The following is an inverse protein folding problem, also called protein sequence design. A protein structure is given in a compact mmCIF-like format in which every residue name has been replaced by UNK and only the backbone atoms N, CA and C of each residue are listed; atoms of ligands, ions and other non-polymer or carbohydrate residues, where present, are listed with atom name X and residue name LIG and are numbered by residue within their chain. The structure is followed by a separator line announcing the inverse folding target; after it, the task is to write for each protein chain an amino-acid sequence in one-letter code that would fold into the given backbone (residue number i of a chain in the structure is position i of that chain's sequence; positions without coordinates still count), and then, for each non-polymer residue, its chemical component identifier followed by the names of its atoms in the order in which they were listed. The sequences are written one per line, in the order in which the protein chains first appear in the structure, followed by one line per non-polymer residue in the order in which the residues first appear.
data_IF_021194499292
#
_entry.id   IF_021194499292
#
_cell.length_a   1.000
_cell.length_b   1.000
_cell.length_c   1.000
_cell.angle_alpha   90.00
_cell.angle_beta   90.00
_cell.angle_gamma   90.00
#
_symmetry.space_group_name_H-M   'P 1'
#
loop_
_entity.id
_entity.type
_entity.pdbx_description
1 polymer ?
#
# COMPACT_ATOMS: atom_id res chain seq x y z
N UNK A 1 74.22 -11.30 -29.40
CA UNK A 1 72.95 -11.77 -29.82
C UNK A 1 72.05 -11.21 -28.42
N UNK A 2 72.52 -10.26 -27.40
CA UNK A 2 71.76 -9.53 -26.08
C UNK A 2 70.30 -8.88 -27.16
N UNK A 3 70.68 -8.01 -27.45
CA UNK A 3 69.84 -6.84 -28.52
C UNK A 3 68.52 -7.51 -28.80
N UNK A 4 68.09 -8.48 -29.32
CA UNK A 4 67.39 -9.23 -29.93
C UNK A 4 66.08 -9.07 -28.52
N UNK A 5 66.52 -9.77 -27.51
CA UNK A 5 65.23 -10.00 -26.60
C UNK A 5 64.83 -8.69 -26.10
N UNK A 6 65.55 -7.88 -25.52
CA UNK A 6 65.26 -6.47 -25.27
C UNK A 6 63.93 -5.81 -25.94
N UNK A 7 64.27 -5.76 -27.08
CA UNK A 7 63.70 -5.14 -27.99
C UNK A 7 61.94 -5.98 -28.10
N UNK A 8 61.86 -7.57 -28.00
CA UNK A 8 60.04 -8.09 -27.64
C UNK A 8 59.86 -7.67 -26.95
N UNK A 9 60.60 -8.43 -25.65
CA UNK A 9 59.72 -7.65 -24.46
C UNK A 9 59.44 -6.11 -24.25
N UNK A 10 60.00 -5.10 -24.53
CA UNK A 10 59.64 -3.64 -24.87
C UNK A 10 58.65 -3.78 -25.48
N UNK A 11 58.19 -4.32 -27.14
CA UNK A 11 57.31 -4.39 -27.66
C UNK A 11 55.71 -5.07 -27.41
N UNK A 12 56.19 -6.14 -26.21
CA UNK A 12 55.40 -6.94 -25.68
C UNK A 12 54.74 -5.79 -24.59
N UNK A 13 55.68 -5.26 -23.62
CA UNK A 13 55.17 -4.26 -23.06
C UNK A 13 54.50 -3.14 -23.10
N UNK A 14 54.46 -2.66 -24.34
CA UNK A 14 53.85 -1.75 -24.62
C UNK A 14 53.04 -2.15 -25.58
N UNK A 15 52.67 -3.42 -25.81
CA UNK A 15 50.97 -3.81 -26.75
C UNK A 15 50.04 -4.46 -25.40
N UNK A 16 50.97 -4.68 -24.80
CA UNK A 16 50.01 -4.60 -23.08
C UNK A 16 49.60 -3.86 -22.45
N UNK A 17 50.30 -2.53 -22.27
CA UNK A 17 50.01 -1.29 -21.97
C UNK A 17 48.82 -0.71 -23.11
N UNK A 18 49.17 -0.58 -24.04
CA UNK A 18 48.33 -0.19 -24.92
C UNK A 18 46.90 -0.80 -24.95
N UNK A 19 46.36 -2.29 -24.83
CA UNK A 19 45.39 -2.97 -24.30
C UNK A 19 44.46 -2.41 -22.97
N UNK A 20 45.64 -2.32 -22.02
CA UNK A 20 44.86 -1.58 -20.39
C UNK A 20 43.99 -0.35 -20.94
N UNK A 21 44.82 0.60 -21.95
CA UNK A 21 44.31 1.94 -21.74
C UNK A 21 43.18 2.05 -22.78
N UNK A 22 42.98 0.68 -23.54
CA UNK A 22 42.42 0.66 -24.94
C UNK A 22 40.49 0.26 -24.43
N UNK A 23 40.17 -0.42 -23.44
CA UNK A 23 38.59 -0.62 -22.91
C UNK A 23 38.08 0.91 -22.01
N UNK A 24 38.69 1.87 -21.68
CA UNK A 24 38.06 2.99 -21.33
C UNK A 24 37.92 3.85 -22.22
N UNK A 25 38.36 3.71 -23.59
CA UNK A 25 38.06 4.83 -24.61
C UNK A 25 37.27 3.69 -25.99
N UNK A 26 36.29 2.49 -25.58
CA UNK A 26 35.35 2.04 -26.47
C UNK A 26 34.23 3.65 -27.03
N UNK A 27 34.01 3.54 -28.55
CA UNK A 27 32.93 4.21 -28.51
C UNK A 27 31.52 3.98 -28.87
N UNK A 28 30.93 4.84 -27.54
CA UNK A 28 29.62 4.11 -27.24
C UNK A 28 29.31 3.38 -25.72
N UNK A 29 30.97 3.48 -25.44
CA UNK A 29 30.62 3.00 -23.59
C UNK A 29 30.10 4.24 -22.96
N UNK A 30 28.88 4.09 -22.06
CA UNK A 30 28.39 5.11 -21.24
C UNK A 30 29.01 5.89 -20.28
N UNK A 31 29.48 6.85 -20.08
CA UNK A 31 29.91 7.43 -18.84
C UNK A 31 29.19 7.59 -17.73
N UNK A 32 30.00 7.39 -16.62
CA UNK A 32 29.42 7.19 -15.34
C UNK A 32 27.96 8.01 -15.22
N UNK A 33 28.27 9.29 -15.75
CA UNK A 33 27.20 10.06 -15.20
C UNK A 33 25.50 9.37 -16.47
N UNK A 34 25.53 8.79 -17.45
CA UNK A 34 24.83 7.73 -18.10
C UNK A 34 24.64 6.36 -18.06
N UNK A 35 25.41 6.40 -16.84
CA UNK A 35 25.30 4.30 -16.13
C UNK A 35 23.84 4.20 -15.00
N UNK A 36 23.05 3.03 -16.01
CA UNK A 36 21.77 3.23 -14.83
C UNK A 36 21.66 3.15 -13.51
N UNK A 37 21.19 3.98 -12.37
CA UNK A 37 21.24 3.97 -11.34
C UNK A 37 20.80 2.42 -10.74
N UNK A 38 21.14 1.71 -10.17
CA UNK A 38 21.28 0.59 -9.35
C UNK A 38 19.51 1.06 -8.78
N UNK A 39 18.86 -0.35 -8.54
CA UNK A 39 17.76 -0.20 -8.00
C UNK A 39 17.54 0.78 -6.56
N UNK A 40 18.54 -0.23 -5.87
CA UNK A 40 18.59 0.56 -4.40
C UNK A 40 19.40 2.40 -4.25
N UNK A 41 19.93 2.84 -5.10
CA UNK A 41 20.63 4.06 -5.79
C UNK A 41 19.19 5.10 -5.36
N UNK A 42 18.13 4.70 -6.67
CA UNK A 42 17.40 5.31 -6.57
C UNK A 42 16.38 5.64 -5.66
N UNK A 43 16.41 7.44 -5.36
CA UNK A 43 16.03 8.17 -4.09
C UNK A 43 14.54 9.39 -4.38
N UNK A 44 14.37 9.12 -5.59
CA UNK A 44 12.98 10.19 -5.90
C UNK A 44 11.79 8.82 -5.92
N UNK A 45 11.28 9.92 -5.16
CA UNK A 45 9.15 9.73 -4.48
C UNK A 45 8.45 9.06 -5.55
N UNK A 46 8.65 9.53 -6.72
CA UNK A 46 8.24 9.63 -8.03
C UNK A 46 8.60 7.92 -9.22
N UNK A 47 9.61 8.27 -8.73
CA UNK A 47 10.36 6.64 -9.51
C UNK A 47 10.04 5.48 -8.81
N UNK A 48 10.22 5.66 -7.64
CA UNK A 48 9.83 4.41 -6.46
C UNK A 48 8.10 4.31 -6.44
N UNK A 49 7.66 5.50 -6.22
CA UNK A 49 5.84 5.25 -6.52
C UNK A 49 5.36 4.38 -7.87
N UNK A 50 5.83 5.39 -8.97
CA UNK A 50 6.11 4.57 -10.54
C UNK A 50 6.06 3.51 -10.49
N UNK A 51 7.03 2.78 -9.90
CA UNK A 51 7.83 1.55 -10.52
C UNK A 51 7.12 0.33 -9.51
N UNK A 52 7.09 0.95 -8.17
CA UNK A 52 6.27 -0.76 -7.16
C UNK A 52 4.66 0.18 -6.93
N UNK A 53 4.03 0.95 -6.62
CA UNK A 53 2.64 1.33 -6.12
C UNK A 53 1.67 1.58 -6.68
N UNK A 54 1.96 2.57 -7.99
CA UNK A 54 1.02 3.06 -9.16
C UNK A 54 0.07 2.09 -9.66
N UNK A 55 0.92 0.87 -10.33
CA UNK A 55 0.05 -0.14 -10.46
C UNK A 55 -1.20 -0.72 -10.13
N UNK A 56 -1.17 -0.44 -8.66
CA UNK A 56 -2.47 -0.35 -7.85
C UNK A 56 -3.25 0.57 -7.43
N UNK A 57 -2.56 1.44 -7.02
CA UNK A 57 -2.94 2.62 -5.89
C UNK A 57 -3.31 3.70 -7.20
N UNK A 58 -3.39 3.59 -8.44
CA UNK A 58 -3.30 4.77 -9.24
C UNK A 58 -1.71 5.67 -9.06
N UNK A 59 -1.58 6.09 -10.51
CA UNK A 59 -0.13 7.19 -10.80
C UNK A 59 -0.20 8.17 -9.64
N UNK A 60 -1.65 8.80 -9.41
CA UNK A 60 -1.41 10.35 -8.71
C UNK A 60 -2.01 9.65 -7.02
N UNK A 61 -1.65 8.88 -6.89
CA UNK A 61 -2.45 7.54 -5.81
C UNK A 61 -3.66 7.62 -5.43
N UNK A 62 -5.04 7.74 -6.65
CA UNK A 62 -6.30 7.21 -6.68
C UNK A 62 -6.38 6.66 -8.15
N UNK A 63 -7.64 6.13 -7.54
CA UNK A 63 -8.62 6.21 -9.07
C UNK A 63 -7.70 4.62 -9.36
N UNK A 64 -6.74 3.97 -8.32
CA UNK A 64 -6.42 2.32 -8.99
C UNK A 64 -7.45 1.26 -8.45
N UNK A 65 -7.25 0.03 -8.59
CA UNK A 65 -8.14 -1.10 -8.28
C UNK A 65 -7.56 -1.11 -6.51
N UNK A 66 -6.68 -0.61 -6.03
CA UNK A 66 -6.48 -0.57 -4.30
C UNK A 66 -6.93 0.62 -3.69
N UNK A 67 -6.61 0.76 -2.47
CA UNK A 67 -7.37 1.90 -1.44
C UNK A 67 -6.17 3.28 -2.46
N UNK A 68 -7.26 4.44 -2.61
CA UNK A 68 -6.60 5.34 -2.81
C UNK A 68 -5.54 5.88 -1.53
N UNK A 69 -4.12 6.10 -1.87
CA UNK A 69 -2.83 6.72 -0.94
C UNK A 69 -3.35 8.37 -0.97
N UNK A 70 -4.06 8.50 -1.81
CA UNK A 70 -4.19 10.06 -1.72
C UNK A 70 -5.47 10.54 -0.99
N UNK A 71 -5.73 9.97 0.12
CA UNK A 71 -6.68 10.30 1.01
C UNK A 71 -6.06 11.15 2.22
N UNK A 72 -6.49 12.13 2.32
CA UNK A 72 -5.52 13.03 3.40
C UNK A 72 -6.43 12.07 4.57
N UNK A 73 -7.18 11.64 4.85
CA UNK A 73 -7.95 11.03 5.88
C UNK A 73 -7.00 9.78 6.33
N UNK A 74 -7.03 8.71 5.77
CA UNK A 74 -6.04 7.48 5.53
C UNK A 74 -5.10 7.95 6.24
N UNK A 75 -4.13 9.08 5.43
CA UNK A 75 -3.23 9.25 5.64
C UNK A 75 -2.69 10.15 7.45
N UNK A 76 -4.00 10.23 8.00
CA UNK A 76 -4.08 10.77 9.06
C UNK A 76 -4.16 9.89 10.16
N UNK A 77 -4.86 8.79 9.64
CA UNK A 77 -5.78 7.74 10.61
C UNK A 77 -4.17 6.69 11.03
N UNK A 78 -3.78 6.87 9.61
CA UNK A 78 -2.55 5.64 9.90
C UNK A 78 -1.17 6.01 10.02
N UNK A 79 -0.70 5.35 11.17
CA UNK A 79 0.53 5.95 11.58
C UNK A 79 1.98 5.20 10.73
N UNK A 80 2.76 6.11 11.01
CA UNK A 80 4.39 6.27 10.20
C UNK A 80 4.65 4.65 9.97
N UNK A 81 4.83 4.51 11.54
CA UNK A 81 5.42 3.06 11.74
C UNK A 81 4.53 1.77 10.78
N UNK A 82 3.06 2.10 11.07
CA UNK A 82 2.25 1.17 10.54
C UNK A 82 2.08 1.24 8.91
N UNK A 83 2.39 2.10 8.55
CA UNK A 83 2.92 2.42 7.44
C UNK A 83 3.79 1.86 6.42
N UNK A 84 5.19 1.52 7.50
CA UNK A 84 6.12 0.98 7.04
C UNK A 84 6.23 -0.58 6.94
N UNK A 85 5.19 -1.25 7.95
CA UNK A 85 5.15 -2.41 8.05
C UNK A 85 4.30 -2.63 6.70
N UNK A 86 3.32 -2.33 6.77
CA UNK A 86 2.50 -2.56 5.40
C UNK A 86 3.00 -2.42 4.43
N UNK A 87 3.86 -1.60 4.35
CA UNK A 87 4.78 -1.38 2.71
C UNK A 87 5.78 -2.94 2.69
N UNK A 88 6.90 -2.37 3.87
CA UNK A 88 7.76 -3.66 4.29
C UNK A 88 7.29 -5.20 4.12
N UNK A 89 5.89 -5.69 4.94
CA UNK A 89 5.95 -6.71 4.74
C UNK A 89 5.04 -7.23 3.78
N UNK A 90 4.16 -6.29 3.32
CA UNK A 90 2.76 -6.30 2.31
C UNK A 90 1.34 -6.63 3.73
N UNK A 91 0.38 -7.17 2.99
CA UNK A 91 -0.97 -7.30 3.69
C UNK A 91 -1.13 -8.63 3.33
N UNK A 92 -0.91 -9.85 4.32
CA UNK A 92 -1.12 -11.03 4.15
C UNK A 92 -2.51 -11.83 3.62
N UNK A 93 -2.76 -12.49 2.65
CA UNK A 93 -4.12 -13.03 2.12
C UNK A 93 -4.47 -11.94 1.08
N UNK A 94 -3.90 -10.79 1.01
CA UNK A 94 -4.43 -9.61 -0.12
C UNK A 94 -3.43 -9.93 -1.36
N UNK A 95 -3.76 -9.25 -2.33
CA UNK A 95 -2.56 -8.68 -3.37
C UNK A 95 -1.47 -7.77 -3.32
N UNK A 96 -1.22 -7.14 -1.99
CA UNK A 96 -0.61 -6.41 -1.79
C UNK A 96 0.78 -6.88 -1.24
N UNK A 97 1.84 -7.40 -1.65
CA UNK A 97 3.61 -8.05 -1.68
C UNK A 97 4.22 -7.25 -0.42
N UNK A 98 4.86 -7.82 0.06
CA UNK A 98 6.01 -7.76 0.73
C UNK A 98 6.92 -6.46 -0.47
N UNK A 99 7.36 -5.65 0.03
CA UNK A 99 8.10 -4.53 -0.72
C UNK A 99 9.44 -4.57 -0.22
N UNK A 100 9.82 -4.59 1.05
CA UNK A 100 11.33 -4.72 1.73
C UNK A 100 11.85 -5.50 1.30
N UNK A 101 13.08 -5.69 1.02
CA UNK A 101 14.63 -6.94 0.69
C UNK A 101 14.31 -7.79 1.58
N UNK A 102 13.77 -7.35 2.65
CA UNK A 102 14.05 -8.41 3.72
C UNK A 102 13.04 -9.41 4.03
N UNK A 103 11.89 -9.22 3.13
CA UNK A 103 10.93 -10.07 3.54
C UNK A 103 11.14 -10.75 1.60
N UNK A 104 11.58 -10.63 0.66
CA UNK A 104 10.94 -10.82 -0.78
C UNK A 104 10.94 -9.66 -1.67
N UNK A 105 10.96 -8.41 -1.29
CA UNK A 105 10.77 -7.40 -2.07
C UNK A 105 11.91 -7.25 -2.86
N UNK A 106 11.90 -5.65 -3.32
CA UNK A 106 13.16 -4.64 -4.27
C UNK A 106 13.48 -3.69 -3.51
N UNK A 107 12.80 -3.45 -2.28
CA UNK A 107 13.13 -1.96 -1.67
C UNK A 107 13.62 -2.18 -0.61
N UNK A 108 14.96 -1.34 -0.17
CA UNK A 108 15.39 -1.09 0.97
C UNK A 108 14.66 -0.10 1.94
N UNK A 109 15.14 -0.04 2.83
CA UNK A 109 14.09 0.90 4.59
C UNK A 109 14.26 2.25 3.95
N UNK A 110 15.29 2.96 3.20
CA UNK A 110 15.44 4.18 3.00
C UNK A 110 14.56 4.79 1.87
N UNK A 111 14.53 3.81 1.41
CA UNK A 111 13.27 3.77 0.36
C UNK A 111 11.69 3.67 0.38
N UNK A 112 11.62 2.57 1.23
CA UNK A 112 10.55 2.72 1.82
C UNK A 112 9.95 3.94 3.19
N UNK A 113 11.11 4.64 3.51
CA UNK A 113 11.11 5.77 4.12
C UNK A 113 10.83 6.93 2.84
N UNK A 114 11.22 7.16 1.53
CA UNK A 114 11.15 7.78 1.04
C UNK A 114 9.41 7.43 0.60
N UNK A 115 9.27 6.61 0.23
CA UNK A 115 7.70 6.24 -0.27
C UNK A 115 6.31 7.06 0.84
N UNK A 116 6.53 6.56 2.24
CA UNK A 116 6.06 7.29 3.68
C UNK A 116 5.91 8.69 3.18
N UNK A 117 7.29 9.70 3.53
CA UNK A 117 7.52 10.72 3.81
C UNK A 117 6.92 11.55 2.45
N UNK A 118 6.92 10.63 1.30
CA UNK A 118 6.73 11.19 0.24
C UNK A 118 5.18 11.15 -0.46
N UNK A 119 4.61 10.13 0.32
CA UNK A 119 3.02 10.40 1.05
C UNK A 119 2.72 11.31 1.82
N UNK A 120 2.96 11.52 3.10
CA UNK A 120 2.63 12.25 3.89
C UNK A 120 2.51 14.03 3.40
N UNK A 121 3.91 13.99 2.73
CA UNK A 121 4.24 15.35 2.50
C UNK A 121 3.66 16.05 1.35
N UNK A 122 3.44 14.95 0.40
CA UNK A 122 2.35 15.45 -0.63
C UNK A 122 0.80 15.60 -0.85
N UNK A 123 0.20 14.85 0.36
CA UNK A 123 -1.21 13.73 0.14
C UNK A 123 -1.44 14.38 1.49
N UNK A 124 -0.75 14.41 2.54
CA UNK A 124 -0.97 14.41 3.62
C UNK A 124 -1.79 16.00 4.25
N UNK A 125 -2.54 16.28 5.06
CA UNK A 125 -3.27 17.16 5.65
C UNK A 125 -3.23 17.75 6.98
N UNK A 126 -2.59 17.00 8.10
CA UNK A 126 -2.80 16.72 9.15
C UNK A 126 -3.55 18.17 9.96
N UNK A 127 -3.52 19.07 9.21
CA UNK A 127 -4.27 20.54 10.06
C UNK A 127 -5.91 20.19 9.72
N UNK A 128 -6.19 19.40 8.83
CA UNK A 128 -7.58 19.44 8.40
C UNK A 128 -8.27 19.02 9.77
N UNK A 129 -7.53 18.05 10.61
CA UNK A 129 -8.20 16.62 11.38
C UNK A 129 -7.74 17.56 12.50
N UNK A 130 -6.97 18.39 13.06
CA UNK A 130 -7.06 19.04 14.35
C UNK A 130 -7.59 18.91 15.46
N UNK A 131 -9.38 18.93 14.99
CA UNK A 131 -10.27 19.02 15.79
C UNK A 131 -11.15 18.03 14.96
N UNK A 132 -10.66 16.68 14.75
CA UNK A 132 -11.70 15.73 14.61
C UNK A 132 -11.20 14.52 15.56
N UNK A 133 -11.99 13.73 16.54
CA UNK A 133 -11.35 12.78 17.02
C UNK A 133 -12.07 11.66 15.77
N UNK A 134 -10.56 11.08 15.38
CA UNK A 134 -10.37 10.02 14.48
C UNK A 134 -10.65 8.86 15.31
N UNK A 135 -11.73 7.64 14.64
CA UNK A 135 -11.95 6.34 15.13
C UNK A 135 -10.37 5.59 15.17
N UNK A 136 -10.13 4.81 16.13
CA UNK A 136 -9.17 4.15 15.86
C UNK A 136 -8.67 3.22 14.55
N UNK A 137 -7.74 3.45 14.56
CA UNK A 137 -7.17 2.64 13.00
C UNK A 137 -7.43 1.14 12.81
N UNK A 138 -6.68 0.30 14.15
CA UNK A 138 -6.26 -0.72 14.08
C UNK A 138 -7.66 -1.53 14.91
N UNK A 139 -8.10 -2.62 14.65
CA UNK A 139 -8.88 -3.88 15.55
C UNK A 139 -8.37 -3.52 17.03
N UNK A 140 -7.19 -3.33 17.03
CA UNK A 140 -6.40 -3.60 18.58
C UNK A 140 -6.61 -2.26 19.24
N UNK A 141 -6.35 -1.23 18.64
CA UNK A 141 -6.68 0.51 19.49
C UNK A 141 -8.10 0.52 18.96
N UNK A 142 -8.97 -0.14 18.76
CA UNK A 142 -10.42 -0.08 18.66
C UNK A 142 -10.60 -0.56 20.43
N UNK A 143 -10.42 -1.77 20.39
CA UNK A 143 -10.98 -3.07 21.64
C UNK A 143 -9.99 -1.68 22.85
N UNK A 144 -8.62 -1.36 22.91
CA UNK A 144 -8.17 -0.41 23.74
C UNK A 144 -8.83 0.54 24.10
N UNK A 145 -9.99 1.88 23.05
CA UNK A 145 -10.76 2.10 23.65
C UNK A 145 -12.00 1.73 23.77
N UNK A 146 -12.31 0.86 23.96
CA UNK A 146 -13.45 -0.18 24.55
C UNK A 146 -14.76 -0.29 23.63
N UNK A 147 -14.37 -0.24 22.25
CA UNK A 147 -15.11 -1.03 21.09
C UNK A 147 -15.23 -2.45 21.33
N UNK A 148 -15.83 -3.01 21.65
CA UNK A 148 -16.57 -4.52 22.07
C UNK A 148 -16.11 -5.68 20.65
N UNK A 149 -15.47 -7.06 20.27
CA UNK A 149 -15.95 -7.53 19.06
C UNK A 149 -17.21 -7.35 18.89
N UNK A 150 -16.72 -6.99 17.43
CA UNK A 150 -17.92 -6.96 16.73
C UNK A 150 -19.48 -7.86 16.37
N UNK A 151 -20.43 -7.24 16.51
CA UNK A 151 -21.52 -8.25 16.95
C UNK A 151 -22.65 -8.03 15.50
N UNK A 152 -22.80 -9.31 15.07
CA UNK A 152 -23.48 -9.36 13.94
C UNK A 152 -24.59 -9.07 13.19
N UNK A 153 -25.80 -9.06 14.74
CA UNK A 153 -27.01 -8.28 14.29
C UNK A 153 -27.03 -6.95 14.46
N UNK A 154 -26.22 -6.49 14.92
CA UNK A 154 -25.93 -4.95 15.31
C UNK A 154 -24.97 -4.29 14.00
N UNK A 155 -24.32 -5.03 13.87
CA UNK A 155 -23.44 -5.16 12.42
C UNK A 155 -24.74 -4.76 11.37
N UNK A 156 -25.50 -5.80 11.22
CA UNK A 156 -26.65 -5.93 10.23
C UNK A 156 -27.48 -4.51 10.11
N UNK A 157 -28.01 -4.12 11.05
CA UNK A 157 -28.63 -3.18 11.86
C UNK A 157 -27.49 -1.74 11.12
N UNK A 158 -26.13 -1.72 11.42
CA UNK A 158 -25.82 -0.41 10.81
C UNK A 158 -25.24 -0.42 9.58
N UNK A 159 -25.29 -1.48 8.92
CA UNK A 159 -25.08 -1.77 7.39
C UNK A 159 -26.47 -0.97 6.80
N UNK A 160 -27.61 -1.36 7.39
CA UNK A 160 -28.82 -0.81 7.03
C UNK A 160 -28.76 0.24 6.85
N UNK A 161 -28.37 1.13 8.16
CA UNK A 161 -28.57 2.58 8.38
C UNK A 161 -27.06 3.23 7.53
N UNK A 162 -26.10 2.86 7.49
CA UNK A 162 -24.91 3.66 6.93
C UNK A 162 -24.69 3.02 5.75
N UNK A 163 -24.74 2.10 4.96
CA UNK A 163 -24.49 1.69 3.92
C UNK A 163 -25.45 1.16 2.78
N UNK A 164 -26.90 0.76 2.98
CA UNK A 164 -27.92 0.03 2.37
C UNK A 164 -28.13 1.30 1.60
N UNK A 165 -28.55 2.30 1.89
CA UNK A 165 -28.88 3.35 0.41
C UNK A 165 -28.06 3.26 -0.49
N UNK A 166 -26.62 3.21 -0.56
CA UNK A 166 -25.94 3.26 -1.94
C UNK A 166 -25.61 1.31 -2.69
N UNK A 167 -25.48 0.44 -1.43
CA UNK A 167 -25.05 -0.40 -1.67
C UNK A 167 -26.47 -1.68 -1.82
N UNK A 168 -27.46 -1.12 -1.55
CA UNK A 168 -28.66 -1.97 -1.39
C UNK A 168 -28.82 -2.72 -0.08
N UNK A 169 -30.01 -2.91 0.26
CA UNK A 169 -30.48 -3.69 1.36
C UNK A 169 -29.93 -5.26 1.49
N UNK A 170 -29.25 -5.96 0.48
CA UNK A 170 -29.06 -7.17 1.03
C UNK A 170 -27.31 -7.07 0.66
N UNK A 171 -27.23 -5.86 0.19
CA UNK A 171 -25.55 -5.72 -0.25
C UNK A 171 -24.93 -6.49 -1.44
N UNK A 172 -26.20 -6.61 -2.31
CA UNK A 172 -26.02 -6.80 -3.91
C UNK A 172 -25.29 -5.92 -4.77
N UNK A 173 -25.15 -4.67 -4.22
CA UNK A 173 -25.29 -3.35 -5.00
C UNK A 173 -26.28 -2.35 -5.10
N UNK A 174 -25.96 -1.76 -5.71
CA UNK A 174 -27.12 -0.59 -6.01
C UNK A 174 -26.76 0.36 -7.31
N UNK A 175 -27.88 1.56 -7.18
CA UNK A 175 -27.47 2.26 -8.32
C UNK A 175 -26.12 3.70 -8.25
N UNK A 176 -25.80 3.50 -6.91
CA UNK A 176 -24.88 4.11 -6.57
C UNK A 176 -23.60 3.69 -6.15
N UNK A 177 -23.62 2.63 -5.45
CA UNK A 177 -22.61 1.56 -4.62
C UNK A 177 -22.57 0.09 -5.33
N UNK A 178 -21.80 -0.57 -5.87
CA UNK A 178 -21.07 -2.02 -5.99
C UNK A 178 -21.61 -2.67 -5.12
N UNK A 179 -21.64 -4.26 -5.32
CA UNK A 179 -21.88 -5.05 -4.34
C UNK A 179 -20.77 -5.39 -3.26
N UNK A 180 -20.92 -5.61 -2.09
CA UNK A 180 -19.73 -5.20 -1.09
C UNK A 180 -20.29 -6.91 -0.17
N UNK A 181 -21.14 -7.54 -0.66
CA UNK A 181 -21.03 -8.93 -0.20
C UNK A 181 -20.71 -9.77 -1.15
N UNK A 182 -20.39 -9.37 -2.23
CA UNK A 182 -19.58 -10.51 -3.20
C UNK A 182 -18.43 -11.18 -2.44
N UNK A 183 -18.50 -12.31 -2.32
CA UNK A 183 -17.96 -13.25 -1.72
C UNK A 183 -15.96 -13.70 -1.97
N UNK A 184 -16.22 -13.17 -3.66
CA UNK A 184 -14.76 -13.35 -3.74
C UNK A 184 -13.79 -11.68 -3.53
N UNK A 185 -14.46 -10.40 -3.45
CA UNK A 185 -14.06 -9.47 -2.95
C UNK A 185 -14.21 -9.71 -1.25
N UNK A 186 -14.89 -10.04 -0.95
CA UNK A 186 -14.65 -10.38 0.55
C UNK A 186 -13.59 -11.51 1.23
N UNK A 187 -13.36 -12.00 0.62
CA UNK A 187 -12.77 -13.67 0.45
C UNK A 187 -10.87 -13.05 0.41
N UNK A 188 -10.86 -11.78 -0.65
CA UNK A 188 -9.17 -10.66 -1.14
C UNK A 188 -9.21 -10.15 0.40
N UNK A 189 -10.44 -9.17 0.81
CA UNK A 189 -10.50 -8.10 1.98
C UNK A 189 -10.02 -8.83 3.58
N UNK A 190 -9.51 -7.98 3.77
CA UNK A 190 -8.98 -8.44 5.34
C UNK A 190 -9.82 -7.62 6.32
N UNK A 191 -10.08 -7.39 7.49
CA UNK A 191 -10.64 -7.00 8.40
C UNK A 191 -10.69 -5.46 8.43
N UNK A 192 -8.82 -5.74 8.70
CA UNK A 192 -8.64 -4.32 8.88
C UNK A 192 -8.23 -3.60 7.17
N UNK A 193 -8.32 -4.34 6.36
CA UNK A 193 -9.27 -3.55 4.76
C UNK A 193 -10.43 -2.98 4.86
N UNK A 194 -11.62 -3.88 5.29
CA UNK A 194 -13.11 -3.82 5.54
C UNK A 194 -12.58 -2.52 6.60
N UNK A 195 -12.26 -2.63 7.76
CA UNK A 195 -12.48 -1.46 8.53
C UNK A 195 -11.70 0.00 8.10
N UNK A 196 -10.75 -0.31 7.57
CA UNK A 196 -10.19 0.98 6.70
C UNK A 196 -10.92 1.60 5.55
N UNK A 197 -11.60 0.58 4.79
CA UNK A 197 -12.65 0.98 3.83
C UNK A 197 -13.93 1.68 4.38
N UNK A 198 -14.43 1.47 5.49
CA UNK A 198 -15.73 1.96 6.39
C UNK A 198 -15.82 3.34 6.48
N UNK A 199 -14.06 3.14 7.72
CA UNK A 199 -13.91 4.59 8.22
C UNK A 199 -13.23 5.64 7.15
N UNK A 200 -12.62 5.57 5.69
CA UNK A 200 -12.04 6.25 5.63
C UNK A 200 -12.88 6.42 3.96
N UNK A 201 -14.08 5.76 3.55
CA UNK A 201 -14.73 5.46 2.62
C UNK A 201 -13.65 5.17 0.96
N UNK A 202 -14.47 5.53 0.50
CA UNK A 202 -13.43 5.83 -1.21
C UNK A 202 -14.25 6.82 -1.95
N UNK A 203 -13.78 8.14 -1.10
CA UNK A 203 -14.16 9.26 -1.63
C UNK A 203 -13.87 9.38 -2.99
N UNK A 204 -12.56 9.11 -3.49
CA UNK A 204 -12.11 9.19 -4.86
C UNK A 204 -13.27 8.21 -5.94
N UNK A 205 -14.55 7.72 -5.43
CA UNK A 205 -15.22 6.90 -5.98
C UNK A 205 -16.61 7.27 -5.41
N UNK A 206 -16.53 8.50 -4.65
CA UNK A 206 -18.33 8.70 -4.28
C UNK A 206 -18.68 8.30 -3.24
N UNK A 207 -18.09 7.25 -2.29
CA UNK A 207 -18.44 6.82 -0.99
C UNK A 207 -17.76 7.46 0.18
N UNK A 208 -18.39 8.47 0.82
CA UNK A 208 -17.97 8.69 1.93
C UNK A 208 -17.06 8.20 3.05
N UNK A 209 -16.58 9.08 4.06
CA UNK A 209 -16.02 8.36 5.30
C UNK A 209 -17.07 8.27 6.37
N UNK A 210 -16.58 7.48 7.18
CA UNK A 210 -17.62 7.65 8.47
C UNK A 210 -18.43 8.60 9.43
N UNK A 211 -18.03 10.06 8.47
CA UNK A 211 -19.04 11.16 9.70
C UNK A 211 -19.70 11.60 8.03
N UNK A 212 -19.98 10.92 7.43
CA UNK A 212 -20.67 11.84 5.95
C UNK A 212 -21.77 10.40 5.57
N UNK A 213 -21.67 9.14 5.97
CA UNK A 213 -22.87 8.38 5.63
C UNK A 213 -24.23 7.99 5.82
N UNK A 214 -23.82 9.22 7.05
CA UNK A 214 -25.62 9.62 6.97
C UNK A 214 -25.23 11.00 8.11
N UNK A 215 -25.86 11.87 7.58
CA UNK A 215 -25.65 13.25 7.29
C UNK A 215 -26.12 13.96 9.11
N UNK A 216 -25.11 13.95 9.80
CA UNK A 216 -25.36 14.39 11.23
C UNK A 216 -25.23 13.26 12.03
N UNK A 217 -24.99 11.96 11.88
CA UNK A 217 -24.78 10.85 12.41
C UNK A 217 -23.81 9.64 12.19
N UNK A 218 -22.19 10.95 12.46
CA UNK A 218 -21.00 9.67 12.52
C UNK A 218 -21.00 8.63 13.08
N UNK A 219 -20.95 7.49 12.47
CA UNK A 219 -20.87 6.17 13.08
C UNK A 219 -19.99 6.16 13.88
N UNK A 220 -19.99 5.59 15.19
CA UNK A 220 -19.00 4.67 16.50
C UNK A 220 -18.67 4.32 15.92
N UNK A 221 -17.05 3.97 16.93
CA UNK A 221 -15.91 2.60 16.77
C UNK A 221 -16.77 1.78 17.20
N UNK A 222 -17.86 1.51 17.77
CA UNK A 222 -18.64 0.47 17.66
C UNK A 222 -19.47 -0.12 16.30
N UNK A 223 -20.21 0.71 15.73
CA UNK A 223 -20.78 0.17 14.80
C UNK A 223 -19.76 0.41 13.59
N UNK A 224 -18.66 0.96 13.91
CA UNK A 224 -17.22 0.16 12.78
C UNK A 224 -17.03 -0.90 12.83
N UNK A 225 -16.94 -1.43 14.51
CA UNK A 225 -16.74 -3.22 14.50
C UNK A 225 -17.70 -3.90 14.12
N UNK A 226 -18.63 -3.46 14.81
CA UNK A 226 -20.13 -4.44 14.28
C UNK A 226 -20.16 -4.41 12.81
N UNK A 227 -20.21 -3.12 11.47
CA UNK A 227 -20.57 -3.41 10.57
C UNK A 227 -19.49 -4.24 9.45
N UNK A 228 -18.23 -4.60 10.09
CA UNK A 228 -17.05 -5.14 9.85
C UNK A 228 -17.07 -6.55 9.95
N UNK A 229 -17.33 -6.74 10.87
CA UNK A 229 -17.59 -8.27 12.00
C UNK A 229 -19.05 -8.99 10.92
N UNK A 230 -20.19 -8.10 10.40
CA UNK A 230 -21.09 -8.53 10.13
C UNK A 230 -20.77 -8.85 8.36
N UNK A 231 -20.14 -8.10 7.50
CA UNK A 231 -19.65 -7.86 6.28
C UNK A 231 -18.61 -8.98 5.86
N UNK A 232 -17.63 -8.85 7.41
CA UNK A 232 -16.49 -10.93 7.24
C UNK A 232 -17.77 -12.19 7.68
N UNK A 233 -18.58 -12.45 7.59
CA UNK A 233 -19.06 -13.51 8.23
C UNK A 233 -19.60 -13.78 6.77
N UNK A 234 -19.62 -12.75 5.87
CA UNK A 234 -20.16 -13.04 4.38
C UNK A 234 -19.46 -13.85 3.35
N UNK A 235 -18.23 -13.64 4.16
CA UNK A 235 -16.80 -14.53 3.36
C UNK A 235 -16.97 -15.89 3.05
N UNK A 236 -16.97 -16.21 1.51
CA UNK A 236 -16.94 -17.34 1.13
C UNK A 236 -15.22 -18.30 1.16
N UNK A 237 -15.66 -19.72 1.75
CA UNK A 237 -14.35 -20.61 2.03
C UNK A 237 -13.60 -20.45 0.70
N UNK A 238 -12.37 -20.27 0.56
CA UNK A 238 -11.46 -20.15 -0.93
C UNK A 238 -11.29 -21.62 -0.83
N UNK A 239 -11.03 -22.55 -1.48
CA UNK A 239 -10.52 -23.98 -2.00
C UNK A 239 -9.13 -23.80 -1.73
N UNK A 240 -8.43 -24.79 -0.14
CA UNK A 240 -6.97 -24.39 -0.08
C UNK A 240 -6.25 -23.07 0.62
N UNK A 241 -7.27 -22.66 1.14
CA UNK A 241 -6.94 -21.43 2.08
C UNK A 241 -7.40 -21.94 3.34
N UNK A 242 -6.37 -22.08 4.33
CA UNK A 242 -6.29 -22.69 5.78
C UNK A 242 -7.57 -21.25 6.42
N UNK A 243 -8.21 -21.94 7.23
CA UNK A 243 -9.57 -20.73 7.98
C UNK A 243 -8.19 -20.32 9.16
N UNK A 244 -8.81 -18.81 8.96
CA UNK A 244 -8.30 -17.65 9.84
C UNK A 244 -7.12 -17.09 8.98
N UNK A 245 -7.05 -17.56 7.55
CA UNK A 245 -5.44 -16.38 6.83
C UNK A 245 -6.13 -15.19 6.58
N UNK A 246 -7.58 -14.44 7.34
CA UNK A 246 -8.12 -13.49 7.29
C UNK A 246 -8.17 -12.80 8.28
N UNK A 247 -7.85 -13.34 9.55
CA UNK A 247 -8.18 -13.07 11.13
C UNK A 247 -6.74 -12.48 11.51
N UNK A 248 -6.07 -11.61 11.68
CA UNK A 248 -5.51 -10.56 12.26
C UNK A 248 -4.16 -9.80 11.62
N UNK A 249 -3.93 -8.93 11.55
CA UNK A 249 -2.90 -7.70 11.85
C UNK A 249 -3.48 -6.73 11.40
#
# INVERSE_FOLDING_TARGET
MKGRGYLVAVLVGLTAYGLVLGCDRIPGKPTEAQRPLLSSQVSNFNEIYGRSCAGCHGGDGQLGAARPLRDPLYLALVRHDTLRQIIAQGVPGTTMPAFSERFGGGLTDKQIDIVIDGMQNRWGRPQTFTNVTLPPYSLEDARAVGAETGDLERGKTAYITYCAHCHGPDGSGGAKGGAVLDGAYLALASDQALRTAVIAGRVDLGMPDWREAVAGQPMTPQDIADVVAWLASHRQRLPGRPSGAGQGS
#
